data_IF_843892147713
#
_entry.id   IF_843892147713
#
_cell.length_a   1.000
_cell.length_b   1.000
_cell.length_c   1.000
_cell.angle_alpha   90.00
_cell.angle_beta   90.00
_cell.angle_gamma   90.00
#
_symmetry.space_group_name_H-M   'P 1'
#
loop_
_entity.id
_entity.type
_entity.pdbx_description
1 polymer ?
#
# COMPACT_ATOMS: atom_id res chain seq x y z
N UNK A 1 32.66 6.20 -28.61
CA UNK A 1 31.78 6.82 -27.23
C UNK A 1 30.66 6.30 -27.11
N UNK A 2 29.78 5.56 -27.85
CA UNK A 2 28.46 5.15 -27.15
C UNK A 2 28.84 3.56 -26.23
N UNK A 3 30.03 2.61 -26.89
CA UNK A 3 29.74 1.23 -26.06
C UNK A 3 30.92 1.60 -24.65
N UNK A 4 31.09 2.59 -24.00
CA UNK A 4 32.06 2.37 -22.91
C UNK A 4 30.98 3.16 -21.72
N UNK A 5 29.79 3.52 -21.65
CA UNK A 5 28.82 4.22 -20.78
C UNK A 5 28.42 2.78 -19.91
N UNK A 6 28.07 1.66 -20.82
CA UNK A 6 27.44 -0.05 -20.19
C UNK A 6 28.53 -0.75 -19.20
N UNK A 7 29.84 -0.41 -19.24
CA UNK A 7 30.40 -1.42 -18.53
C UNK A 7 30.94 -0.45 -16.81
N UNK A 8 29.83 0.68 -17.09
CA UNK A 8 30.22 1.36 -15.31
C UNK A 8 29.07 1.03 -14.33
N UNK A 9 27.92 0.20 -14.89
CA UNK A 9 27.02 -0.72 -13.94
C UNK A 9 28.24 -2.07 -12.92
N UNK A 10 29.33 -1.95 -13.01
CA UNK A 10 29.68 -2.58 -12.17
C UNK A 10 29.25 -2.66 -10.99
N UNK A 11 28.42 -3.60 -10.82
CA UNK A 11 28.35 -4.35 -9.58
C UNK A 11 28.31 -3.33 -8.06
N UNK A 12 27.64 -1.92 -8.08
CA UNK A 12 27.51 -1.40 -7.10
C UNK A 12 26.24 -2.75 -6.38
N UNK A 13 26.44 -3.09 -5.07
CA UNK A 13 25.75 -4.05 -4.57
C UNK A 13 24.85 -2.81 -3.60
N UNK A 14 23.59 -2.65 -4.86
CA UNK A 14 22.28 -1.44 -4.95
C UNK A 14 22.04 -2.20 -3.26
N UNK A 15 21.54 -1.23 -2.13
CA UNK A 15 20.75 -1.66 -1.23
C UNK A 15 19.71 -2.39 -1.38
N UNK A 16 19.50 -3.72 -0.81
CA UNK A 16 18.53 -4.68 -0.96
C UNK A 16 17.07 -3.77 -0.47
N UNK A 17 16.39 -2.98 -1.15
CA UNK A 17 15.27 -2.09 -0.62
C UNK A 17 13.81 -2.67 -0.89
N UNK A 18 13.13 -2.51 0.00
CA UNK A 18 11.49 -2.94 0.08
C UNK A 18 10.82 -2.16 -1.24
N UNK A 19 10.40 -2.93 -2.20
CA UNK A 19 9.32 -2.26 -3.00
C UNK A 19 7.98 -1.79 -2.58
N UNK A 20 7.49 -1.64 -1.52
CA UNK A 20 6.74 -0.69 -0.97
C UNK A 20 6.94 0.21 0.10
N UNK A 21 7.62 0.06 1.20
CA UNK A 21 8.02 1.00 1.77
C UNK A 21 9.55 1.70 1.42
N UNK A 22 10.39 1.18 0.82
CA UNK A 22 11.66 1.65 0.21
C UNK A 22 12.68 1.81 1.33
N UNK A 23 12.46 0.67 2.58
CA UNK A 23 13.55 0.37 3.72
C UNK A 23 14.26 -0.55 3.36
N UNK A 24 15.33 -0.40 3.89
CA UNK A 24 16.49 -1.73 3.63
C UNK A 24 16.03 -2.92 4.58
N UNK A 25 17.00 -4.03 4.53
CA UNK A 25 16.24 -5.19 5.26
C UNK A 25 16.40 -4.58 6.87
N UNK A 26 15.54 -5.33 7.90
CA UNK A 26 16.26 -4.90 9.45
C UNK A 26 15.29 -3.29 10.12
N UNK A 27 14.72 -3.02 8.91
CA UNK A 27 14.32 -1.77 9.28
C UNK A 27 13.25 -1.81 10.63
N UNK A 28 13.11 -1.24 11.65
CA UNK A 28 12.55 -1.68 12.52
C UNK A 28 12.00 -3.04 13.10
N UNK A 29 13.36 -3.91 12.76
CA UNK A 29 12.94 -5.47 12.72
C UNK A 29 12.69 -5.88 12.11
N UNK A 30 11.54 -5.37 10.69
CA UNK A 30 10.89 -5.87 9.55
C UNK A 30 12.40 -6.89 8.52
N UNK A 31 11.71 -8.28 8.61
CA UNK A 31 12.29 -9.18 7.64
C UNK A 31 12.18 -8.68 6.41
N UNK A 32 13.41 -8.36 5.47
CA UNK A 32 13.19 -8.18 3.68
C UNK A 32 12.85 -9.68 3.10
N UNK A 33 12.09 -10.41 2.74
CA UNK A 33 11.41 -11.29 2.00
C UNK A 33 12.09 -10.78 0.54
N UNK A 34 12.44 -12.24 -0.31
CA UNK A 34 12.89 -11.93 -1.75
C UNK A 34 12.51 -13.22 -1.93
N UNK A 35 11.77 -12.90 -3.15
CA UNK A 35 11.14 -13.81 -4.15
C UNK A 35 11.80 -14.72 -4.47
N UNK A 36 11.45 -16.15 -4.75
CA UNK A 36 12.76 -17.28 -5.28
C UNK A 36 12.43 -17.13 -6.61
N UNK A 37 11.71 -16.50 -6.95
CA UNK A 37 11.34 -16.89 -8.90
C UNK A 37 10.74 -14.98 -9.53
N UNK A 38 10.90 -14.29 -8.84
CA UNK A 38 10.67 -12.94 -9.92
C UNK A 38 11.73 -11.73 -8.90
N UNK A 39 12.33 -12.53 -7.94
CA UNK A 39 13.38 -11.42 -7.03
C UNK A 39 12.64 -9.99 -6.68
N UNK A 40 11.27 -9.85 -6.64
CA UNK A 40 10.78 -8.69 -5.41
C UNK A 40 11.39 -8.94 -4.17
N UNK A 41 11.29 -8.13 -3.55
CA UNK A 41 11.96 -7.61 -2.23
C UNK A 41 10.80 -6.83 -1.53
N UNK A 42 10.45 -7.26 -0.17
CA UNK A 42 9.05 -7.04 0.40
C UNK A 42 9.50 -7.14 1.79
N UNK A 43 9.33 -6.18 2.76
CA UNK A 43 8.90 -6.86 4.10
C UNK A 43 8.05 -7.89 4.32
N UNK A 44 7.78 -8.37 5.44
CA UNK A 44 6.46 -9.16 5.66
C UNK A 44 5.51 -8.32 5.95
N UNK A 45 5.78 -7.76 6.94
CA UNK A 45 4.37 -6.54 7.04
C UNK A 45 4.26 -5.44 5.95
N UNK A 46 5.05 -5.00 5.44
CA UNK A 46 4.54 -4.56 4.22
C UNK A 46 3.96 -5.31 3.10
N UNK A 47 3.91 -6.65 2.91
CA UNK A 47 2.85 -7.65 2.04
C UNK A 47 2.08 -8.26 2.46
N UNK A 48 1.62 -7.77 4.36
CA UNK A 48 0.36 -8.51 4.61
C UNK A 48 0.75 -9.62 5.37
N UNK A 49 1.93 -9.55 5.83
CA UNK A 49 2.55 -11.09 6.40
C UNK A 49 2.51 -11.27 7.90
N UNK A 50 1.74 -11.77 8.57
CA UNK A 50 2.39 -11.77 10.36
C UNK A 50 3.25 -12.26 10.08
N UNK A 51 4.14 -11.40 11.37
CA UNK A 51 5.37 -11.62 12.13
C UNK A 51 5.46 -12.85 12.62
N UNK A 52 6.27 -14.22 12.56
CA UNK A 52 5.83 -15.80 12.33
C UNK A 52 6.37 -16.65 12.23
N UNK A 53 6.93 -16.12 11.03
CA UNK A 53 7.71 -17.09 9.60
C UNK A 53 8.63 -17.70 9.91
N UNK A 54 9.31 -17.00 10.88
CA UNK A 54 10.43 -17.41 11.71
C UNK A 54 10.09 -18.50 13.28
N UNK A 55 9.87 -19.71 13.22
CA UNK A 55 9.80 -20.36 14.44
C UNK A 55 10.52 -20.02 15.46
N UNK A 56 10.15 -19.88 16.49
CA UNK A 56 10.76 -19.45 18.03
C UNK A 56 11.22 -21.37 18.03
N UNK A 57 12.65 -21.36 17.88
CA UNK A 57 13.68 -22.67 17.49
C UNK A 57 14.62 -22.60 16.83
N UNK A 58 15.82 -22.43 16.92
CA UNK A 58 16.91 -22.28 16.45
C UNK A 58 17.72 -23.36 15.81
N UNK A 59 17.08 -24.17 14.75
CA UNK A 59 17.43 -25.11 14.03
C UNK A 59 17.29 -24.89 12.84
N UNK A 60 18.84 -24.72 12.11
CA UNK A 60 19.16 -23.71 10.84
C UNK A 60 18.19 -25.21 9.80
N UNK A 61 17.11 -25.12 9.66
CA UNK A 61 16.01 -25.77 8.19
C UNK A 61 16.16 -24.26 7.39
N UNK A 62 16.64 -25.13 6.26
CA UNK A 62 16.73 -24.52 4.81
C UNK A 62 15.17 -24.32 4.54
N UNK A 63 14.72 -23.17 5.29
CA UNK A 63 13.51 -22.08 4.88
C UNK A 63 13.19 -22.18 3.64
N UNK A 64 12.19 -22.78 3.12
CA UNK A 64 11.13 -23.07 2.12
C UNK A 64 11.42 -21.53 0.91
N UNK A 65 11.78 -21.73 -0.14
CA UNK A 65 12.14 -20.85 -1.20
C UNK A 65 10.90 -19.36 -1.13
N UNK A 66 10.76 -18.17 -0.06
CA UNK A 66 9.82 -18.02 -0.72
C UNK A 66 8.95 -17.32 -1.89
N UNK A 67 7.82 -17.40 -2.45
CA UNK A 67 7.29 -17.21 -3.29
C UNK A 67 6.35 -15.91 -3.29
N UNK A 68 6.17 -15.12 -3.51
CA UNK A 68 5.10 -14.17 -3.50
C UNK A 68 3.93 -14.32 -4.41
N UNK A 69 2.59 -14.25 -4.20
CA UNK A 69 1.57 -14.31 -4.66
C UNK A 69 1.02 -14.05 -6.30
N UNK A 70 2.31 -13.24 -7.30
CA UNK A 70 2.09 -13.75 -8.66
C UNK A 70 2.72 -14.61 -9.12
N UNK A 71 3.62 -15.22 -8.21
CA UNK A 71 4.77 -16.01 -8.69
C UNK A 71 3.99 -17.46 -8.47
N UNK A 72 3.25 -17.36 -6.95
CA UNK A 72 2.62 -18.55 -6.90
C UNK A 72 1.23 -18.73 -7.63
N UNK A 73 0.69 -18.10 -7.99
CA UNK A 73 -0.63 -18.35 -9.08
C UNK A 73 -0.52 -18.06 -10.08
N UNK A 74 0.98 -17.89 -10.71
CA UNK A 74 1.40 -17.56 -12.09
C UNK A 74 0.48 -18.84 -12.94
N UNK A 75 0.42 -20.17 -12.76
CA UNK A 75 -0.15 -21.09 -13.35
C UNK A 75 -1.66 -20.59 -13.42
N UNK A 76 -2.47 -19.55 -12.50
CA UNK A 76 -3.86 -19.52 -12.71
C UNK A 76 -3.94 -17.94 -14.03
N UNK A 77 -2.99 -17.57 -14.76
CA UNK A 77 -2.62 -16.42 -15.50
C UNK A 77 -2.67 -17.21 -16.58
N UNK A 78 -3.72 -16.51 -18.04
CA UNK A 78 -3.88 -17.08 -19.67
C UNK A 78 -2.26 -17.29 -20.48
N UNK A 79 -1.61 -16.26 -20.05
CA UNK A 79 -0.32 -16.50 -20.61
C UNK A 79 1.09 -17.41 -19.74
N UNK A 80 0.61 -17.57 -18.61
CA UNK A 80 1.43 -17.90 -18.07
C UNK A 80 2.71 -17.20 -17.26
N UNK A 81 2.06 -15.46 -17.52
CA UNK A 81 3.31 -14.79 -17.22
C UNK A 81 2.84 -13.76 -15.67
N UNK A 82 3.40 -13.58 -15.44
CA UNK A 82 3.79 -12.35 -13.91
C UNK A 82 2.81 -11.35 -14.50
N UNK A 83 1.65 -11.19 -13.49
CA UNK A 83 1.12 -9.68 -13.85
C UNK A 83 1.98 -8.37 -13.46
N UNK A 84 1.79 -7.61 -14.37
CA UNK A 84 2.62 -6.54 -14.28
C UNK A 84 1.36 -4.95 -14.09
N UNK A 85 -0.43 -5.10 -14.12
CA UNK A 85 -0.91 -3.95 -14.28
C UNK A 85 -1.31 -3.81 -13.27
N UNK A 86 -1.43 -2.60 -12.55
CA UNK A 86 -2.43 -2.46 -11.73
C UNK A 86 -3.45 -2.06 -12.28
N UNK A 87 -4.53 -2.22 -11.29
CA UNK A 87 -5.98 -1.91 -11.66
C UNK A 87 -6.23 -0.44 -10.71
N UNK A 88 -5.45 0.15 -9.95
CA UNK A 88 -5.49 1.54 -9.31
C UNK A 88 -4.52 1.92 -9.72
N UNK A 89 -3.77 2.14 -10.57
CA UNK A 89 -3.16 2.92 -10.93
C UNK A 89 -2.75 2.71 -12.37
N UNK A 90 -1.98 3.92 -13.20
CA UNK A 90 -1.06 3.31 -14.43
C UNK A 90 -0.10 2.47 -15.26
N UNK A 91 0.50 2.57 -13.78
CA UNK A 91 1.93 2.06 -13.63
C UNK A 91 1.94 0.07 -14.31
N UNK A 92 2.30 -0.19 -15.56
CA UNK A 92 2.13 -1.55 -15.88
C UNK A 92 3.73 -2.30 -15.96
N UNK A 93 5.00 -1.47 -15.73
CA UNK A 93 5.91 -1.42 -15.94
C UNK A 93 6.35 -2.24 -14.91
N UNK A 94 8.03 -2.26 -14.77
CA UNK A 94 8.72 -3.23 -13.55
C UNK A 94 7.82 -4.26 -13.10
N UNK A 95 8.46 -4.73 -11.64
CA UNK A 95 8.64 -5.76 -11.01
C UNK A 95 8.05 -5.04 -9.63
N UNK A 96 6.64 -5.45 -9.50
CA UNK A 96 6.10 -4.88 -8.14
C UNK A 96 5.88 -5.72 -7.22
N UNK A 97 5.45 -5.64 -5.63
CA UNK A 97 4.51 -6.21 -5.30
C UNK A 97 3.12 -6.27 -4.99
N UNK A 98 2.76 -7.28 -5.57
CA UNK A 98 0.91 -7.16 -5.84
C UNK A 98 0.23 -8.31 -5.45
N UNK A 99 -1.29 -8.39 -5.33
CA UNK A 99 -2.08 -9.00 -4.43
C UNK A 99 -3.35 -9.09 -6.31
N UNK A 100 -3.86 -10.37 -5.64
CA UNK A 100 -4.94 -10.78 -6.84
C UNK A 100 -6.37 -9.63 -6.34
N UNK A 101 -7.48 -9.07 -6.82
CA UNK A 101 -8.57 -8.57 -6.32
C UNK A 101 -9.59 -9.26 -6.48
N UNK A 102 -10.38 -9.16 -5.75
CA UNK A 102 -11.70 -10.05 -5.76
C UNK A 102 -12.94 -9.19 -5.98
N UNK A 103 -13.89 -10.04 -5.92
CA UNK A 103 -14.81 -9.39 -5.92
C UNK A 103 -16.36 -8.99 -4.66
N UNK A 104 -15.87 -9.70 -3.92
CA UNK A 104 -16.38 -10.16 -2.67
C UNK A 104 -15.74 -11.10 -1.13
N UNK A 105 -15.89 -10.55 -0.41
CA UNK A 105 -15.15 -11.19 0.52
C UNK A 105 -15.58 -12.73 0.98
N UNK A 106 -15.00 -13.52 1.31
CA UNK A 106 -15.19 -14.59 2.20
C UNK A 106 -15.19 -16.13 1.31
N UNK A 107 -15.12 -17.20 1.40
CA UNK A 107 -14.41 -18.42 0.91
C UNK A 107 -15.07 -18.67 -0.53
N UNK A 108 -16.32 -17.72 -1.19
CA UNK A 108 -16.84 -17.57 -2.29
C UNK A 108 -16.70 -16.21 -3.02
N UNK A 109 -15.88 -15.42 -2.55
CA UNK A 109 -14.85 -14.76 -3.21
C UNK A 109 -14.12 -15.05 -4.55
N UNK A 110 -14.79 -14.50 -5.71
CA UNK A 110 -14.14 -14.50 -7.14
C UNK A 110 -13.18 -13.48 -7.42
N UNK A 111 -12.01 -13.83 -7.89
CA UNK A 111 -10.95 -13.17 -8.71
C UNK A 111 -11.71 -12.06 -9.86
N UNK A 112 -11.64 -10.85 -9.62
CA UNK A 112 -12.51 -9.53 -10.57
C UNK A 112 -11.61 -9.98 -11.73
N UNK A 113 -12.66 -10.36 -12.63
CA UNK A 113 -12.03 -10.58 -13.98
C UNK A 113 -12.39 -9.34 -15.12
N UNK A 114 -11.26 -9.05 -15.36
CA UNK A 114 -10.81 -8.21 -16.74
C UNK A 114 -10.54 -8.73 -17.99
N UNK A 115 -10.74 -7.84 -19.37
CA UNK A 115 -10.36 -8.59 -20.56
C UNK A 115 -9.07 -9.60 -20.81
N UNK A 116 -8.12 -8.96 -20.09
CA UNK A 116 -6.93 -9.86 -19.88
C UNK A 116 -6.50 -10.77 -18.65
N UNK A 117 -8.06 -11.76 -18.12
CA UNK A 117 -7.33 -11.96 -17.40
C UNK A 117 -8.16 -11.32 -15.55
N UNK A 118 -7.62 -11.83 -14.74
CA UNK A 118 -8.10 -11.47 -13.18
C UNK A 118 -7.45 -9.91 -12.80
N UNK A 119 -8.16 -9.02 -12.29
CA UNK A 119 -7.28 -8.03 -11.64
C UNK A 119 -6.52 -8.70 -10.74
N UNK A 120 -5.65 -7.48 -10.66
CA UNK A 120 -4.26 -7.01 -9.53
C UNK A 120 -4.22 -6.06 -9.30
N UNK A 121 -3.29 -5.41 -8.18
CA UNK A 121 -3.04 -3.94 -7.52
C UNK A 121 -1.97 -4.19 -7.28
N UNK A 122 -1.17 -3.25 -6.87
CA UNK A 122 0.21 -3.67 -6.54
C UNK A 122 -0.62 -3.24 -4.72
N UNK A 123 0.70 -4.13 -3.75
CA UNK A 123 0.45 -3.80 -2.45
C UNK A 123 0.49 -2.49 -2.12
N UNK A 124 0.89 -1.74 -2.40
CA UNK A 124 1.48 -0.16 -2.42
C UNK A 124 -0.13 0.57 -2.25
N UNK A 125 -0.81 -0.01 -3.58
CA UNK A 125 -1.65 0.97 -3.69
C UNK A 125 -3.05 0.38 -3.15
N UNK A 126 -2.64 -0.52 -3.12
CA UNK A 126 -4.29 -1.15 -2.21
C UNK A 126 -4.41 -0.58 -0.73
N UNK A 127 -2.79 -1.17 0.16
CA UNK A 127 -2.80 -0.77 1.18
C UNK A 127 -2.61 0.88 1.72
N UNK A 128 -2.38 1.65 0.69
CA UNK A 128 -2.36 2.59 0.96
C UNK A 128 -3.94 3.66 0.22
N UNK A 129 -4.44 2.79 -0.31
CA UNK A 129 -6.16 3.41 -0.30
C UNK A 129 -7.34 2.80 0.96
N UNK A 130 -6.49 1.54 1.54
CA UNK A 130 -6.98 1.03 2.48
C UNK A 130 -6.94 1.70 4.00
N UNK A 131 -6.20 2.16 4.63
CA UNK A 131 -5.45 2.83 5.38
C UNK A 131 -5.40 4.49 4.92
N UNK A 132 -5.81 5.13 3.67
CA UNK A 132 -5.27 6.47 3.72
C UNK A 132 -7.11 7.15 4.45
N UNK A 133 -6.34 8.34 5.47
CA UNK A 133 -7.97 8.40 6.29
C UNK A 133 -9.35 8.61 5.08
N UNK A 134 -8.70 9.71 3.69
CA UNK A 134 -10.04 10.12 2.98
C UNK A 134 -10.37 8.94 2.10
N UNK A 135 -9.66 7.67 2.44
CA UNK A 135 -10.11 6.16 1.46
C UNK A 135 -10.35 5.17 2.50
N UNK A 136 -10.32 5.31 4.14
CA UNK A 136 -10.16 4.34 4.20
C UNK A 136 -11.60 3.22 4.39
N UNK A 137 -10.96 1.84 4.24
CA UNK A 137 -12.20 1.12 4.20
C UNK A 137 -12.60 0.70 2.66
N UNK A 138 -12.42 1.59 1.68
CA UNK A 138 -12.46 1.08 0.30
C UNK A 138 -11.82 -0.03 -0.28
N UNK A 139 -10.52 -0.36 0.38
CA UNK A 139 -10.17 -1.21 -0.23
C UNK A 139 -9.54 -2.28 1.04
N UNK A 140 -9.86 -3.67 1.15
CA UNK A 140 -9.31 -3.94 2.33
C UNK A 140 -8.83 -5.58 1.81
N UNK A 141 -7.94 -6.09 3.04
CA UNK A 141 -6.99 -7.20 2.74
C UNK A 141 -7.61 -8.12 3.37
N UNK A 142 -7.91 -9.58 2.69
CA UNK A 142 -8.66 -10.80 3.37
C UNK A 142 -7.26 -11.63 3.01
N UNK A 143 -8.13 -13.18 4.09
CA UNK A 143 -6.86 -14.26 4.08
C UNK A 143 -7.21 -15.30 3.17
N UNK A 144 -6.64 -16.17 3.07
CA UNK A 144 -7.13 -17.59 2.83
C UNK A 144 -8.22 -17.53 2.37
N UNK A 145 -9.09 -17.45 3.50
CA UNK A 145 -10.60 -17.69 3.74
C UNK A 145 -11.09 -16.72 2.97
N UNK A 146 -10.71 -15.90 2.90
CA UNK A 146 -11.77 -14.31 2.73
C UNK A 146 -12.58 -13.35 4.20
N UNK A 147 -11.72 -14.07 4.91
CA UNK A 147 -11.87 -13.42 6.50
C UNK A 147 -11.16 -12.03 6.21
N UNK A 148 -12.00 -10.48 6.65
CA UNK A 148 -11.33 -9.49 6.81
C UNK A 148 -10.40 -9.56 7.91
N UNK A 149 -9.33 -8.89 7.88
CA UNK A 149 -8.51 -8.70 8.76
C UNK A 149 -9.05 -7.41 9.42
N UNK A 150 -10.13 -7.86 10.63
CA UNK A 150 -10.93 -7.07 11.15
C UNK A 150 -9.74 -6.91 12.40
N UNK A 151 -9.39 -5.81 12.73
CA UNK A 151 -8.57 -5.11 13.55
C UNK A 151 -8.92 -5.58 15.06
N UNK A 152 -9.58 -6.50 15.65
CA UNK A 152 -10.08 -6.92 16.87
C UNK A 152 -10.87 -5.87 17.93
N UNK A 153 -11.58 -4.90 17.29
CA UNK A 153 -12.06 -3.48 17.72
C UNK A 153 -13.60 -3.92 17.85
N UNK A 154 -14.03 -4.50 19.12
CA UNK A 154 -15.21 -4.26 19.38
C UNK A 154 -14.83 -3.03 19.76
N UNK A 155 -15.31 -1.91 19.12
CA UNK A 155 -15.93 -0.80 18.86
C UNK A 155 -17.37 -0.72 18.86
N UNK A 156 -17.94 -1.28 19.89
CA UNK A 156 -18.79 -1.03 20.32
C UNK A 156 -19.07 0.45 20.96
N UNK A 157 -19.47 1.12 20.11
CA UNK A 157 -19.86 2.63 19.98
C UNK A 157 -20.95 2.63 21.56
N UNK A 158 -20.44 3.17 22.68
CA UNK A 158 -21.24 3.21 23.16
C UNK A 158 -21.15 4.50 23.07
N UNK A 159 -22.62 4.72 22.89
CA UNK A 159 -23.16 6.25 22.20
C UNK A 159 -24.25 6.15 22.97
N UNK A 160 -23.12 6.75 24.14
CA UNK A 160 -24.16 7.40 25.45
C UNK A 160 -25.11 8.37 24.81
N UNK A 161 -26.53 8.45 24.75
CA UNK A 161 -27.56 9.15 24.32
C UNK A 161 -27.51 10.44 24.84
N UNK A 162 -26.77 11.54 23.74
CA UNK A 162 -26.77 13.01 24.04
C UNK A 162 -28.29 13.59 24.03
N UNK A 163 -29.25 13.60 24.60
CA UNK A 163 -30.46 14.36 25.30
C UNK A 163 -30.38 15.24 24.38
N UNK A 164 -30.94 14.66 23.20
CA UNK A 164 -32.14 15.88 22.52
C UNK A 164 -32.72 16.97 23.23
N UNK A 165 -32.27 17.97 23.10
CA UNK A 165 -33.61 19.10 23.93
C UNK A 165 -34.04 19.96 22.54
N UNK A 166 -34.91 19.46 22.47
CA UNK A 166 -36.04 20.29 21.20
C UNK A 166 -36.01 21.92 21.14
N UNK A 167 -35.62 22.38 20.33
CA UNK A 167 -35.76 24.26 20.45
C UNK A 167 -36.60 23.97 18.99
N UNK A 168 -37.60 23.97 19.03
CA UNK A 168 -38.68 24.22 18.20
C UNK A 168 -39.06 25.69 17.70
N UNK A 169 -39.25 25.75 16.11
CA UNK A 169 -40.25 26.64 15.96
C UNK A 169 -39.56 28.17 15.93
N UNK A 170 -39.52 29.07 15.15
CA UNK A 170 -40.15 29.22 13.62
C UNK A 170 -40.25 30.67 12.72
N UNK A 171 -40.55 30.36 11.24
CA UNK A 171 -40.98 31.90 10.63
C UNK A 171 -39.58 31.84 9.37
N UNK A 172 -39.50 32.65 8.34
CA UNK A 172 -40.26 32.50 7.27
C UNK A 172 -39.66 32.49 5.73
N UNK A 173 -40.96 32.63 5.10
CA UNK A 173 -40.75 33.15 3.47
C UNK A 173 -39.86 32.81 2.53
N UNK A 174 -40.23 32.24 1.87
CA UNK A 174 -40.91 31.58 0.23
C UNK A 174 -40.30 32.95 -0.57
N UNK A 175 -40.02 32.73 -1.41
CA UNK A 175 -39.77 33.38 -2.44
C UNK A 175 -39.37 32.62 -3.65
N UNK A 176 -40.15 32.40 -4.91
CA UNK A 176 -40.19 31.95 -6.37
C UNK A 176 -38.87 32.05 -6.72
N UNK A 177 -38.02 31.76 -7.37
CA UNK A 177 -37.56 32.51 -9.30
C UNK A 177 -37.35 30.93 -9.75
N UNK A 178 -37.87 30.51 -10.62
CA UNK A 178 -37.74 29.78 -11.65
C UNK A 178 -36.76 30.60 -12.95
N UNK A 179 -35.98 30.37 -12.81
CA UNK A 179 -35.37 30.57 -14.53
C UNK A 179 -35.14 29.46 -15.34
N UNK A 180 -35.16 28.94 -16.30
CA UNK A 180 -35.24 28.32 -17.49
C UNK A 180 -34.00 28.70 -17.95
N UNK A 181 -32.46 28.15 -18.07
CA UNK A 181 -32.25 28.35 -19.37
C UNK A 181 -31.61 27.36 -19.95
N UNK A 182 -32.22 26.86 -21.32
CA UNK A 182 -31.68 26.31 -22.41
C UNK A 182 -30.45 26.82 -22.72
N UNK A 183 -29.48 25.85 -23.32
CA UNK A 183 -28.39 25.68 -23.85
C UNK A 183 -28.49 24.59 -24.38
N UNK A 184 -28.37 24.64 -26.04
CA UNK A 184 -28.18 23.52 -27.11
C UNK A 184 -26.51 22.53 -27.08
N UNK A 185 -26.87 21.94 -28.27
CA UNK A 185 -25.86 20.83 -28.17
C UNK A 185 -24.65 21.58 -28.99
N UNK A 186 -23.46 21.47 -28.13
CA UNK A 186 -22.44 21.59 -29.55
C UNK A 186 -21.31 20.59 -29.44
N UNK A 187 -21.93 20.01 -31.04
CA UNK A 187 -21.51 18.94 -31.37
C UNK A 187 -19.85 20.03 -32.13
N UNK A 188 -18.56 19.48 -31.55
CA UNK A 188 -17.07 19.03 -31.96
C UNK A 188 -16.69 17.84 -32.16
N UNK A 189 -16.47 17.03 -33.05
CA UNK A 189 -15.83 15.88 -33.57
C UNK A 189 -14.02 16.85 -32.95
N UNK A 190 -13.47 16.07 -32.87
CA UNK A 190 -11.65 15.81 -32.58
C UNK A 190 -11.35 14.26 -32.57
N UNK A 191 -11.34 13.52 -33.30
CA UNK A 191 -10.61 12.15 -33.34
C UNK A 191 -9.01 12.29 -32.61
N UNK A 192 -8.84 12.00 -31.42
CA UNK A 192 -7.25 11.76 -31.29
C UNK A 192 -7.07 10.54 -31.61
N UNK A 193 -6.96 9.82 -33.09
CA UNK A 193 -6.25 8.42 -32.45
C UNK A 193 -4.79 8.42 -31.87
N UNK A 194 -4.57 7.57 -31.10
CA UNK A 194 -3.38 7.47 -30.70
C UNK A 194 -3.06 5.54 -31.43
N UNK A 195 -2.49 4.98 -32.23
CA UNK A 195 -2.05 3.89 -32.85
C UNK A 195 -0.51 3.74 -32.05
N UNK A 196 -0.45 3.06 -31.00
CA UNK A 196 0.46 2.36 -30.43
C UNK A 196 0.46 1.00 -30.58
N UNK A 197 0.61 0.21 -31.92
CA UNK A 197 0.93 -1.29 -32.46
C UNK A 197 2.18 -1.20 -32.76
N UNK A 198 3.13 -1.43 -31.77
CA UNK A 198 4.23 -1.92 -32.72
C UNK A 198 4.76 -3.92 -32.02
N UNK A 199 4.50 -4.42 -32.07
CA UNK A 199 4.62 -5.71 -31.64
C UNK A 199 5.97 -6.09 -32.28
N UNK A 200 6.98 -6.10 -31.50
CA UNK A 200 8.48 -6.37 -32.14
C UNK A 200 8.30 -7.95 -31.37
N UNK A 201 8.38 -9.15 -32.39
CA UNK A 201 8.67 -10.07 -31.83
C UNK A 201 9.84 -10.58 -32.08
N UNK A 202 10.50 -11.15 -30.84
CA UNK A 202 11.92 -12.07 -30.56
C UNK A 202 11.65 -13.06 -30.19
N UNK A 203 12.04 -13.91 -31.54
CA UNK A 203 11.63 -15.52 -30.76
C UNK A 203 13.20 -15.54 -30.32
N UNK A 204 13.65 -16.48 -29.17
CA UNK A 204 14.60 -17.09 -28.91
C UNK A 204 14.74 -17.96 -28.03
N UNK A 205 14.50 -19.50 -28.40
CA UNK A 205 15.29 -20.27 -28.34
C UNK A 205 15.81 -20.80 -27.06
N UNK A 206 15.13 -22.06 -26.83
CA UNK A 206 14.76 -23.29 -25.56
C UNK A 206 16.43 -23.90 -25.38
N UNK A 207 16.69 -23.89 -24.14
CA UNK A 207 18.10 -24.50 -23.79
C UNK A 207 17.22 -25.04 -22.22
N UNK A 208 17.23 -26.88 -23.24
CA UNK A 208 17.00 -27.69 -22.01
C UNK A 208 18.32 -28.03 -21.61
N UNK A 209 18.19 -28.42 -20.10
CA UNK A 209 19.43 -28.82 -19.24
C UNK A 209 18.88 -29.92 -18.64
N UNK A 210 19.14 -30.94 -18.72
CA UNK A 210 19.47 -31.98 -18.03
C UNK A 210 19.59 -32.09 -16.81
N UNK A 211 18.31 -32.60 -15.88
CA UNK A 211 18.61 -33.34 -14.08
C UNK A 211 19.53 -34.23 -14.35
N UNK A 212 20.51 -34.79 -13.59
CA UNK A 212 21.10 -35.81 -12.85
C UNK A 212 20.27 -36.12 -11.77
N UNK A 213 19.85 -37.09 -11.74
CA UNK A 213 19.13 -38.03 -10.71
C UNK A 213 20.50 -38.96 -9.79
N UNK A 214 20.17 -38.34 -8.28
CA UNK A 214 20.89 -38.88 -7.39
C UNK A 214 19.84 -39.44 -6.26
N UNK A 215 20.23 -41.18 -6.02
CA UNK A 215 20.20 -41.96 -5.36
C UNK A 215 20.23 -41.62 -3.94
N UNK A 216 19.35 -42.42 -2.62
CA UNK A 216 19.78 -43.16 -1.74
C UNK A 216 20.82 -43.31 -1.04
N UNK A 217 19.95 -43.79 0.27
CA UNK A 217 21.30 -44.49 1.47
C UNK A 217 22.34 -43.79 2.15
N UNK A 218 22.12 -43.82 3.51
CA UNK A 218 21.83 -44.87 4.62
C UNK A 218 21.19 -44.85 5.81
N UNK A 219 20.45 -46.10 6.57
CA UNK A 219 20.14 -45.62 7.88
C UNK A 219 21.38 -45.91 8.66
N UNK A 220 21.13 -45.38 10.09
CA UNK A 220 22.46 -45.76 11.24
C UNK A 220 21.26 -45.63 12.49
N UNK A 221 21.18 -47.09 13.21
CA UNK A 221 20.53 -47.24 14.18
C UNK A 221 21.51 -46.70 15.12
N UNK A 222 21.29 -45.83 16.38
CA UNK A 222 21.60 -45.41 17.19
C UNK A 222 20.40 -45.31 18.62
N UNK A 223 21.23 -47.07 19.37
CA UNK A 223 20.65 -48.13 20.61
C UNK A 223 21.40 -47.08 21.53
N UNK A 224 20.39 -46.50 23.13
CA UNK A 224 20.54 -46.25 24.41
C UNK A 224 21.49 -45.03 24.84
N UNK A 225 20.33 -44.94 25.67
CA UNK A 225 20.54 -44.01 26.49
C UNK A 225 19.63 -43.76 27.71
N UNK A 226 19.93 -43.60 28.84
CA UNK A 226 19.03 -44.20 30.65
C UNK A 226 18.49 -42.82 30.82
N UNK A 227 17.15 -43.02 31.08
CA UNK A 227 16.58 -42.50 32.48
C UNK A 227 17.43 -41.59 33.46
N UNK A 228 16.73 -40.11 33.23
CA UNK A 228 16.43 -39.31 34.30
C UNK A 228 15.00 -39.08 34.66
N UNK A 229 14.19 -39.28 36.01
CA UNK A 229 13.34 -38.62 36.50
C UNK A 229 13.66 -37.32 36.85
N UNK A 230 13.12 -36.24 36.35
CA UNK A 230 13.47 -34.78 37.05
C UNK A 230 11.46 -34.69 37.24
N UNK A 231 11.24 -33.89 38.70
CA UNK A 231 10.29 -33.62 39.13
C UNK A 231 9.45 -32.24 38.21
N UNK A 232 8.40 -32.84 37.83
CA UNK A 232 7.43 -31.97 37.17
C UNK A 232 6.64 -30.35 38.70
N UNK A 233 7.76 -29.72 38.83
CA UNK A 233 6.89 -28.78 39.11
C UNK A 233 5.75 -27.91 37.74
N UNK A 234 4.52 -27.85 38.27
CA UNK A 234 3.57 -27.85 37.51
C UNK A 234 3.78 -26.40 37.36
N UNK A 235 4.13 -25.37 36.09
CA UNK A 235 3.94 -24.48 35.89
C UNK A 235 2.61 -24.87 35.06
N UNK A 236 1.66 -23.70 35.65
CA UNK A 236 -0.10 -24.06 34.64
C UNK A 236 0.65 -23.11 33.66
N UNK A 237 0.88 -24.17 32.27
CA UNK A 237 0.92 -23.87 30.90
C UNK A 237 -0.30 -22.62 30.55
N UNK A 238 -0.37 -21.23 31.11
CA UNK A 238 -0.92 -20.07 30.20
C UNK A 238 -1.09 -20.66 29.11
N UNK A 239 -2.58 -20.83 28.54
CA UNK A 239 -2.77 -21.72 27.10
C UNK A 239 -2.60 -20.09 26.56
N UNK A 240 -1.68 -19.72 26.13
CA UNK A 240 -0.94 -19.06 24.91
C UNK A 240 -1.91 -19.17 23.91
N UNK A 241 -2.96 -18.73 24.15
CA UNK A 241 -4.19 -18.35 22.83
C UNK A 241 -2.75 -18.37 21.69
N UNK A 242 -3.13 -19.35 20.61
CA UNK A 242 -2.12 -19.82 19.27
C UNK A 242 -3.07 -18.52 18.58
N UNK A 243 -1.90 -17.32 17.96
CA UNK A 243 -2.34 -16.29 17.77
C UNK A 243 -2.58 -16.72 16.08
N UNK A 244 -3.54 -17.15 16.02
CA UNK A 244 -3.50 -17.49 14.48
C UNK A 244 -3.32 -16.70 13.19
N UNK A 245 -1.58 -16.75 12.75
CA UNK A 245 -0.87 -16.02 11.34
C UNK A 245 -2.05 -16.09 10.33
N UNK A 246 -2.32 -14.86 10.71
CA UNK A 246 -3.10 -14.15 9.53
C UNK A 246 -2.52 -13.73 8.14
N UNK A 247 -2.26 -13.41 7.02
CA UNK A 247 -1.57 -13.74 6.09
C UNK A 247 -2.54 -13.26 5.02
N UNK A 248 -2.70 -11.66 4.43
CA UNK A 248 -2.89 -11.51 3.16
C UNK A 248 -2.55 -12.40 1.92
N UNK A 249 -3.90 -12.87 1.76
CA UNK A 249 -3.52 -13.59 0.00
C UNK A 249 -4.93 -12.73 -0.70
N UNK A 250 -5.29 -12.04 -0.50
CA UNK A 250 -6.14 -11.15 -1.61
C UNK A 250 -6.73 -9.65 -1.34
N UNK A 251 -6.88 -9.02 -1.85
CA UNK A 251 -7.36 -7.75 -1.92
C UNK A 251 -9.03 -7.68 -2.10
N UNK A 252 -10.04 -6.92 -1.93
CA UNK A 252 -11.52 -6.74 -2.13
C UNK A 252 -11.70 -5.12 -2.34
N UNK A 253 -12.35 -5.08 -2.87
CA UNK A 253 -12.46 -3.35 -3.45
C UNK A 253 -13.98 -3.32 -2.82
N UNK A 254 -14.50 -2.08 -2.34
CA UNK A 254 -15.82 -1.98 -2.06
C UNK A 254 -16.49 -1.64 -3.13
N UNK A 255 -17.97 -2.27 -3.14
CA UNK A 255 -19.02 -2.14 -3.82
C UNK A 255 -20.42 -1.61 -3.46
N UNK A 256 -21.14 -1.25 -4.27
CA UNK A 256 -22.65 -0.83 -4.21
C UNK A 256 -23.04 -1.62 -3.16
N UNK A 257 -23.32 -2.79 -3.46
CA UNK A 257 -23.93 -3.58 -2.71
C UNK A 257 -23.17 -4.10 -1.58
N UNK A 258 -22.05 -4.09 -1.39
CA UNK A 258 -21.60 -4.83 -0.29
C UNK A 258 -21.64 -3.79 0.85
N UNK A 259 -20.78 -2.54 0.60
CA UNK A 259 -20.19 -1.33 1.07
C UNK A 259 -20.45 0.19 0.37
N UNK A 260 -21.94 0.31 0.61
CA UNK A 260 -22.58 1.34 -0.16
C UNK A 260 -21.67 2.61 -0.08
N UNK A 261 -21.23 3.03 1.21
CA UNK A 261 -20.83 4.02 2.05
C UNK A 261 -19.12 4.16 1.51
N UNK A 262 -18.54 3.19 1.51
CA UNK A 262 -16.63 3.15 1.04
C UNK A 262 -17.00 3.48 -0.91
N UNK A 263 -17.69 2.85 -1.14
CA UNK A 263 -18.47 3.03 -2.66
C UNK A 263 -18.36 4.22 -3.60
N UNK A 264 -19.40 5.57 -2.46
CA UNK A 264 -19.65 6.40 -3.03
C UNK A 264 -18.28 7.15 -2.84
N UNK A 265 -17.30 7.04 -1.69
CA UNK A 265 -16.48 7.75 -1.42
C UNK A 265 -15.52 7.59 -2.66
N UNK A 266 -14.99 5.88 -3.14
CA UNK A 266 -14.79 6.01 -4.18
C UNK A 266 -14.76 6.63 -5.01
N UNK A 267 -16.28 6.44 -5.72
CA UNK A 267 -16.97 7.21 -6.63
C UNK A 267 -16.57 8.49 -6.80
N UNK A 268 -16.41 9.40 -5.74
CA UNK A 268 -16.02 10.81 -5.11
C UNK A 268 -14.44 11.15 -5.64
N UNK A 269 -13.37 9.90 -5.27
CA UNK A 269 -12.55 10.08 -5.49
C UNK A 269 -11.80 9.77 -6.72
N UNK A 270 -12.40 9.04 -7.71
CA UNK A 270 -12.68 9.02 -9.40
C UNK A 270 -12.35 10.22 -10.08
N UNK A 271 -13.09 11.22 -9.23
CA UNK A 271 -13.56 12.54 -10.35
C UNK A 271 -12.01 13.28 -9.96
N UNK A 272 -11.29 13.33 -9.16
CA UNK A 272 -9.60 13.77 -8.90
C UNK A 272 -9.10 13.74 -10.43
N UNK A 273 -8.56 14.03 -10.35
CA UNK A 273 -7.22 13.73 -11.63
C UNK A 273 -5.99 14.08 -11.05
N UNK A 274 -5.14 12.98 -11.41
CA UNK A 274 -3.62 12.52 -10.76
C UNK A 274 -2.86 13.69 -11.55
N UNK A 275 -1.87 13.99 -10.82
CA UNK A 275 -1.21 15.48 -11.33
C UNK A 275 -0.13 14.59 -12.09
N UNK A 276 0.58 13.54 -11.88
CA UNK A 276 1.22 13.11 -12.78
C UNK A 276 0.89 12.52 -14.00
N UNK A 277 -0.10 11.42 -14.00
CA UNK A 277 -0.49 10.55 -15.72
C UNK A 277 -1.21 11.61 -16.38
N UNK A 278 -2.16 12.78 -15.76
CA UNK A 278 -3.44 13.10 -16.09
C UNK A 278 -4.90 12.74 -16.72
N UNK A 279 -4.83 11.07 -15.96
CA UNK A 279 -5.81 10.38 -16.65
C UNK A 279 -7.05 10.53 -16.21
N UNK A 280 -7.99 10.16 -16.98
CA UNK A 280 -10.02 10.57 -16.62
C UNK A 280 -10.00 9.22 -16.15
N UNK A 281 -10.52 8.86 -14.93
CA UNK A 281 -10.87 7.83 -14.05
C UNK A 281 -12.13 7.66 -13.68
N UNK A 282 -12.89 8.33 -14.28
CA UNK A 282 -14.44 8.81 -14.21
C UNK A 282 -15.32 8.02 -14.78
N UNK A 283 -14.64 6.70 -15.79
CA UNK A 283 -15.26 5.99 -16.62
C UNK A 283 -15.59 4.67 -15.82
N UNK A 284 -16.48 3.95 -15.71
CA UNK A 284 -17.67 2.61 -14.98
C UNK A 284 -16.74 1.45 -15.03
N UNK A 285 -15.70 1.30 -16.09
CA UNK A 285 -15.10 0.53 -16.37
C UNK A 285 -13.38 0.17 -15.89
N UNK A 286 -13.37 1.67 -15.04
CA UNK A 286 -11.68 2.08 -14.58
C UNK A 286 -11.88 2.06 -13.17
N UNK A 287 -10.89 0.98 -12.72
CA UNK A 287 -10.75 1.34 -10.92
C UNK A 287 -9.84 1.83 -10.34
N UNK A 288 -8.99 3.05 -11.33
CA UNK A 288 -7.93 3.65 -10.69
C UNK A 288 -8.54 4.69 -9.62
N UNK A 289 -7.45 5.05 -8.56
CA UNK A 289 -8.72 5.58 -7.75
C UNK A 289 -7.21 6.54 -7.69
N UNK A 290 -7.42 7.98 -7.66
CA UNK A 290 -6.59 9.15 -7.11
C UNK A 290 -6.65 9.27 -5.67
N UNK A 291 -5.65 9.23 -5.09
CA UNK A 291 -5.28 10.42 -3.55
C UNK A 291 -5.31 11.83 -3.58
N UNK A 292 -6.13 12.11 -3.07
CA UNK A 292 -5.78 13.24 -2.67
C UNK A 292 -4.63 14.32 -1.46
N UNK A 293 -3.70 15.19 -1.70
CA UNK A 293 -2.75 15.49 -0.84
C UNK A 293 -2.78 16.21 0.38
N UNK A 294 -1.99 15.02 1.36
CA UNK A 294 -2.26 14.83 2.49
C UNK A 294 -2.14 16.54 3.31
N UNK A 295 -1.31 17.71 2.53
CA UNK A 295 -0.98 18.58 3.43
C UNK A 295 -2.01 19.89 3.79
N UNK A 296 -2.18 19.85 5.10
CA UNK A 296 -3.86 20.77 5.83
C UNK A 296 -5.19 19.91 5.63
N UNK A 297 -4.45 18.38 5.58
CA UNK A 297 -5.39 17.63 5.71
C UNK A 297 -5.57 16.99 7.96
N UNK A 298 -6.82 17.48 8.35
CA UNK A 298 -7.04 17.87 9.59
C UNK A 298 -6.58 16.52 10.56
N UNK A 299 -6.36 15.22 9.93
CA UNK A 299 -5.76 14.21 10.34
C UNK A 299 -3.93 13.84 9.71
N UNK A 300 -3.17 14.96 8.91
CA UNK A 300 -2.00 14.82 8.85
C UNK A 300 -1.46 14.43 10.29
N UNK A 301 -0.51 13.11 9.96
CA UNK A 301 0.02 12.93 11.10
C UNK A 301 1.36 14.00 11.73
N UNK A 302 1.13 14.02 12.59
CA UNK A 302 1.97 15.25 13.72
C UNK A 302 3.13 15.00 12.86
N UNK A 303 4.16 13.56 12.65
CA UNK A 303 5.28 13.45 12.45
C UNK A 303 5.75 14.41 10.71
N UNK A 304 4.92 14.92 10.43
CA UNK A 304 4.78 15.51 8.61
C UNK A 304 4.02 16.71 8.93
N UNK A 305 3.22 16.87 10.05
CA UNK A 305 2.59 18.53 10.52
C UNK A 305 3.71 19.54 10.30
N UNK A 306 3.60 19.99 9.04
CA UNK A 306 4.68 20.94 9.04
C UNK A 306 4.75 21.97 10.25
N UNK A 307 6.15 21.83 10.97
CA UNK A 307 6.89 23.05 11.61
C UNK A 307 6.43 24.14 10.63
N UNK A 308 5.05 24.86 10.88
CA UNK A 308 5.02 26.40 10.07
C UNK A 308 6.13 26.81 10.44
N UNK A 309 7.13 27.02 9.66
CA UNK A 309 8.32 27.30 10.09
C UNK A 309 8.06 29.37 10.13
N UNK A 310 7.96 29.71 12.00
CA UNK A 310 7.78 30.73 12.21
C UNK A 310 7.54 31.57 11.46
N UNK A 311 6.70 32.29 10.70
CA UNK A 311 6.92 33.65 9.82
C UNK A 311 8.11 34.49 10.11
N UNK A 312 9.41 34.46 9.16
CA UNK A 312 10.42 35.21 10.07
C UNK A 312 9.97 36.27 9.92
N UNK A 313 9.93 36.75 11.62
CA UNK A 313 9.55 37.71 12.77
C UNK A 313 9.80 39.53 12.14
N UNK A 314 10.80 39.22 10.95
CA UNK A 314 11.42 40.70 10.33
C UNK A 314 11.75 40.88 8.53
N UNK A 315 10.06 40.05 8.36
CA UNK A 315 10.43 40.46 6.53
C UNK A 315 9.50 41.26 6.41
N UNK A 316 9.94 42.79 6.66
CA UNK A 316 9.55 43.59 6.25
C UNK A 316 8.71 43.59 4.77
N UNK A 317 7.26 43.60 4.78
CA UNK A 317 6.61 43.89 3.20
C UNK A 317 7.60 42.76 1.91
N UNK A 318 7.74 42.11 2.16
CA UNK A 318 8.09 40.96 1.05
C UNK A 318 6.77 40.23 1.15
N UNK A 319 5.57 39.98 0.28
CA UNK A 319 4.67 39.64 -0.35
C UNK A 319 5.31 38.25 -0.24
N UNK A 320 5.12 37.22 0.81
CA UNK A 320 5.56 36.03 1.00
C UNK A 320 5.09 35.22 0.21
N UNK A 321 5.70 34.42 -0.66
CA UNK A 321 4.94 33.34 -1.71
C UNK A 321 4.57 31.75 -0.78
N UNK A 322 4.75 32.24 0.59
CA UNK A 322 4.08 31.22 0.98
C UNK A 322 2.80 31.67 1.88
N UNK A 323 1.60 31.80 0.72
CA UNK A 323 0.54 31.91 0.94
C UNK A 323 -0.18 30.60 0.82
N UNK A 324 -1.06 29.86 1.58
CA UNK A 324 -2.20 29.85 2.60
C UNK A 324 -1.88 28.60 3.71
N UNK A 325 -1.57 28.99 5.10
CA UNK A 325 -1.80 27.83 5.90
C UNK A 325 -3.09 26.73 6.62
N UNK A 326 -4.13 27.89 5.46
CA UNK A 326 -5.84 27.49 5.42
C UNK A 326 -6.30 26.85 4.55
N UNK A 327 -5.06 26.34 3.29
CA UNK A 327 -5.82 25.72 2.51
C UNK A 327 -5.15 24.12 2.54
N UNK A 328 -6.47 22.98 2.44
CA UNK A 328 -6.16 21.89 2.01
C UNK A 328 -5.79 21.46 0.73
N UNK A 329 -4.75 20.71 0.45
CA UNK A 329 -4.30 20.93 -0.85
C UNK A 329 -4.83 19.99 -1.67
N UNK A 330 -5.62 20.33 -2.46
CA UNK A 330 -6.56 19.73 -3.44
C UNK A 330 -6.21 19.10 -4.62
N UNK A 331 -4.71 19.00 -4.79
CA UNK A 331 -3.93 17.98 -5.74
C UNK A 331 -4.64 16.61 -5.22
N UNK A 332 -4.29 15.40 -6.45
CA UNK A 332 -4.65 14.26 -6.11
C UNK A 332 -3.39 13.18 -7.12
N UNK A 333 -3.29 12.79 -6.88
CA UNK A 333 -2.03 11.87 -7.31
C UNK A 333 -2.64 10.04 -7.23
N UNK A 334 -2.51 9.91 -8.52
CA UNK A 334 -2.15 7.61 -8.03
C UNK A 334 -1.05 7.30 -7.53
N UNK A 335 -1.22 6.45 -5.97
CA UNK A 335 0.01 6.00 -5.67
C UNK A 335 0.99 5.54 -6.37
N UNK A 336 0.94 4.53 -6.89
CA UNK A 336 2.08 4.18 -7.95
C UNK A 336 2.76 4.64 -8.89
N UNK A 337 1.81 6.10 -9.02
CA UNK A 337 2.75 6.83 -9.91
C UNK A 337 3.27 8.06 -9.42
N UNK A 338 3.11 8.13 -8.02
CA UNK A 338 3.68 9.10 -7.32
C UNK A 338 5.08 7.90 -6.98
N UNK A 339 4.77 6.84 -6.49
CA UNK A 339 6.27 5.72 -6.37
C UNK A 339 7.30 5.75 -7.64
N UNK A 340 6.64 5.55 -8.52
CA UNK A 340 7.33 5.18 -9.74
C UNK A 340 7.31 5.09 -10.89
N UNK A 341 6.49 6.82 -11.23
CA UNK A 341 6.56 7.28 -12.28
C UNK A 341 7.16 8.86 -12.12
N UNK A 342 7.28 9.46 -10.92
CA UNK A 342 7.98 10.29 -10.72
C UNK A 342 9.21 10.55 -10.54
N UNK A 343 9.94 11.10 -11.76
CA UNK A 343 11.15 11.37 -11.63
C UNK A 343 11.71 12.11 -11.08
N UNK A 344 12.99 11.65 -9.84
CA UNK A 344 14.02 12.09 -9.16
C UNK A 344 13.32 12.54 -8.00
N UNK A 345 12.49 11.79 -7.59
CA UNK A 345 11.91 12.28 -5.82
C UNK A 345 11.12 11.31 -5.36
N UNK A 346 11.93 10.93 -4.12
CA UNK A 346 11.13 9.42 -3.38
C UNK A 346 10.29 10.03 -2.43
N UNK A 347 9.72 11.65 -2.72
CA UNK A 347 9.35 11.92 -1.83
C UNK A 347 8.01 12.22 -1.72
N UNK A 348 7.31 11.90 -2.63
CA UNK A 348 5.59 11.92 -2.46
C UNK A 348 4.54 10.83 -1.84
N UNK A 349 5.48 9.84 -1.53
CA UNK A 349 4.87 8.87 -0.67
C UNK A 349 5.77 8.34 0.64
N UNK A 350 5.06 8.61 1.69
CA UNK A 350 5.60 7.94 2.89
C UNK A 350 4.82 6.82 3.30
N UNK A 351 5.35 5.51 3.68
CA UNK A 351 4.53 4.65 3.82
C UNK A 351 4.93 3.74 4.93
N UNK A 352 4.10 3.56 6.26
CA UNK A 352 4.77 3.00 7.38
C UNK A 352 3.99 1.61 7.46
N UNK A 353 4.43 0.03 7.75
CA UNK A 353 3.13 -0.65 7.84
C UNK A 353 2.74 -1.03 9.08
N UNK A 354 3.22 0.04 10.03
CA UNK A 354 2.54 0.16 11.28
C UNK A 354 3.65 -0.98 12.29
N UNK A 355 3.28 -1.40 13.09
CA UNK A 355 4.06 -2.32 14.14
C UNK A 355 2.70 -3.10 14.79
N UNK A 356 2.80 -4.23 14.26
CA UNK A 356 1.27 -5.08 15.04
C UNK A 356 1.03 -5.48 16.34
N UNK A 357 2.22 -4.96 17.56
CA UNK A 357 2.43 -5.61 18.91
C UNK A 357 2.18 -3.82 19.60
N UNK A 358 2.11 -3.16 19.01
CA UNK A 358 2.09 -1.50 20.04
C UNK A 358 0.93 -1.19 18.95
N UNK A 359 -0.14 -1.08 20.61
CA UNK A 359 -1.56 -0.52 19.99
C UNK A 359 -1.44 0.93 19.50
N UNK A 360 -0.65 1.92 19.17
CA UNK A 360 -0.33 2.86 18.97
C UNK A 360 0.32 2.94 17.52
N UNK A 361 1.18 1.91 17.18
CA UNK A 361 1.86 2.07 15.58
C UNK A 361 0.86 1.69 14.40
N UNK A 362 -0.08 2.37 14.44
CA UNK A 362 -1.07 2.36 12.93
C UNK A 362 0.13 2.79 11.58
N UNK A 363 -0.44 2.31 10.86
CA UNK A 363 -0.02 2.24 9.86
C UNK A 363 -0.10 3.64 9.39
N UNK A 364 1.06 4.67 8.82
CA UNK A 364 1.21 5.88 8.28
C UNK A 364 1.51 5.62 6.92
N UNK A 365 0.27 6.20 6.27
CA UNK A 365 0.23 6.68 4.39
C UNK A 365 -0.05 8.23 4.19
N UNK A 366 1.39 8.67 3.90
CA UNK A 366 1.16 10.31 3.69
C UNK A 366 1.68 10.73 2.00
N UNK A 367 0.74 11.26 1.45
CA UNK A 367 1.11 10.81 0.06
C UNK A 367 0.48 12.66 0.05
N UNK A 368 2.05 13.29 -0.88
CA UNK A 368 2.10 14.65 -1.05
C UNK A 368 2.43 14.71 -2.41
N UNK A 369 1.56 16.19 -3.05
CA UNK A 369 2.22 17.02 -4.15
C UNK A 369 3.55 17.14 -4.23
N UNK A 370 3.77 17.85 -6.02
CA UNK A 370 5.14 18.04 -5.53
C UNK A 370 5.83 19.30 -4.79
N UNK A 371 4.75 19.91 -4.74
CA UNK A 371 4.91 21.39 -3.74
C UNK A 371 5.33 20.72 -2.35
N UNK A 372 4.76 20.32 -1.96
CA UNK A 372 4.37 20.14 -0.47
C UNK A 372 5.36 18.76 -0.21
N UNK A 373 5.40 17.66 -1.16
CA UNK A 373 6.71 16.82 -0.68
C UNK A 373 7.72 17.22 -0.02
N UNK A 374 8.63 18.38 -0.79
CA UNK A 374 9.86 19.10 -0.50
C UNK A 374 9.55 19.44 1.17
N UNK A 375 8.67 20.18 1.60
CA UNK A 375 8.39 20.57 3.22
C UNK A 375 8.05 19.31 3.72
N UNK A 376 7.26 18.31 3.63
CA UNK A 376 7.29 16.78 3.97
C UNK A 376 8.97 16.01 4.91
N UNK A 377 9.55 15.74 3.52
CA UNK A 377 10.81 15.53 4.12
C UNK A 377 11.47 16.39 4.92
N UNK A 378 11.61 17.51 4.87
CA UNK A 378 12.32 18.78 5.68
C UNK A 378 11.68 18.23 7.19
N UNK A 379 10.54 18.54 7.26
CA UNK A 379 9.65 17.96 8.65
C UNK A 379 9.90 17.12 9.02
N UNK A 380 10.19 15.56 8.64
CA UNK A 380 10.19 14.12 9.05
C UNK A 380 11.80 13.88 9.12
N UNK A 381 12.81 14.87 7.88
CA UNK A 381 14.50 14.56 8.45
C UNK A 381 14.34 15.28 10.28
N UNK A 382 13.61 16.26 10.35
CA UNK A 382 14.04 17.38 11.61
C UNK A 382 13.06 16.36 12.33
N UNK A 383 12.20 16.10 12.57
CA UNK A 383 11.85 15.10 13.55
C UNK A 383 12.82 13.96 13.89
N UNK A 384 13.09 13.24 12.82
CA UNK A 384 14.13 12.26 13.30
C UNK A 384 15.13 12.83 14.03
N UNK A 385 16.01 14.23 13.47
CA UNK A 385 16.90 14.30 13.78
C UNK A 385 16.92 14.88 15.22
N UNK A 386 15.83 15.34 15.61
CA UNK A 386 15.47 16.06 16.81
C UNK A 386 15.13 15.50 18.11
N UNK A 387 14.88 14.28 17.75
CA UNK A 387 14.78 13.08 19.36
C UNK A 387 16.08 12.67 19.59
N UNK A 388 17.01 13.24 18.86
CA UNK A 388 18.72 12.80 19.18
C UNK A 388 19.32 13.58 20.54
N UNK A 389 18.90 14.87 20.26
CA UNK A 389 19.29 16.38 21.33
C UNK A 389 18.22 16.19 22.54
N UNK A 390 17.46 15.23 22.74
CA UNK A 390 16.57 16.12 24.17
C UNK A 390 17.11 14.81 25.16
N UNK A 391 17.59 13.71 24.75
CA UNK A 391 18.06 13.20 26.09
C UNK A 391 19.89 13.33 26.25
N UNK A 392 20.11 14.01 25.78
CA UNK A 392 21.71 14.66 26.27
C UNK A 392 21.67 16.18 27.23
N UNK A 393 20.61 16.98 27.62
CA UNK A 393 21.26 17.91 28.24
C UNK A 393 20.84 17.84 29.96
N UNK A 394 20.09 16.62 30.64
CA UNK A 394 19.75 16.34 31.84
C UNK A 394 20.84 15.58 32.16
N UNK A 395 22.15 15.96 32.80
CA UNK A 395 23.16 15.63 33.76
C UNK A 395 23.57 17.26 34.41
#
# INVERSE_FOLDING_TARGET
LFSTVQYFFKTYNLPMICDVCQQCDGYRGFHLLKCSDCKVLVHETCYGLTHGLRRPGGVSSPFPAWKCMPCELKHNQPDGKRPTACVLCPVNDGIHAMHPVYNSEGPQGRPLQRRNGPAWVHTLCASFIGFHRQSSGCIYACDSNGDVMDDGGDFEDDVSEASSDTCAKENSDEKDKEETNKVGPTEMDAARKFDNTKAIGMKENGYNTDEPNAKKQTENDIDGGEKQMEEEQGFEDDESEDIEIMETHHMVVATEKNWPEYFSVLKGLRHLKCQICHANDRATNVLRVPIQCSFGDSAQNEMFVHVILPKPKRAKKSKSRYACVDEVCRSALHVGCARWRAVNEDYYVHFWPGIPSDENDNPVCELYCKKHAYSAVDSAKRFMLGNDDRHTTAE
#
